data_IF_633138400692
#
_entry.id   IF_633138400692
#
_cell.length_a   1.000
_cell.length_b   1.000
_cell.length_c   1.000
_cell.angle_alpha   90.00
_cell.angle_beta   90.00
_cell.angle_gamma   90.00
#
_symmetry.space_group_name_H-M   'P 1'
#
loop_
_entity.id
_entity.type
_entity.pdbx_description
1 polymer ?
#
# COMPACT_ATOMS: atom_id res chain seq x y z
N UNK A 1 39.97 -40.22 -43.27
CA UNK A 1 40.44 -40.26 -41.86
C UNK A 1 39.18 -38.27 -41.77
N UNK A 2 37.77 -39.14 -40.43
CA UNK A 2 36.97 -38.01 -40.25
C UNK A 2 37.18 -37.92 -38.67
N UNK A 3 38.09 -36.68 -38.46
CA UNK A 3 37.95 -35.93 -37.07
C UNK A 3 36.67 -35.13 -37.01
N UNK A 4 35.93 -35.55 -36.21
CA UNK A 4 34.88 -35.04 -35.37
C UNK A 4 35.23 -34.22 -34.32
N UNK A 5 34.58 -32.82 -33.99
CA UNK A 5 34.37 -31.40 -33.00
C UNK A 5 33.67 -32.48 -32.38
N UNK A 6 34.34 -32.08 -30.70
CA UNK A 6 32.88 -32.48 -29.89
C UNK A 6 32.18 -31.08 -29.76
N UNK A 7 30.98 -30.87 -29.05
CA UNK A 7 29.77 -30.02 -29.08
C UNK A 7 30.07 -29.48 -27.82
N UNK A 8 30.25 -28.35 -27.16
CA UNK A 8 30.31 -27.69 -26.14
C UNK A 8 28.80 -27.91 -25.84
N UNK A 9 28.92 -28.74 -24.75
CA UNK A 9 27.06 -28.80 -24.08
C UNK A 9 26.72 -27.49 -23.31
N UNK A 10 25.03 -27.32 -23.59
CA UNK A 10 24.95 -26.31 -22.87
C UNK A 10 24.30 -27.24 -21.39
N UNK A 11 24.96 -26.91 -20.08
CA UNK A 11 24.76 -27.02 -18.89
C UNK A 11 23.55 -26.79 -18.54
N UNK A 12 22.58 -27.55 -18.77
CA UNK A 12 21.30 -27.44 -18.22
C UNK A 12 20.97 -27.11 -16.59
N UNK A 13 20.73 -26.40 -16.22
CA UNK A 13 19.89 -25.80 -15.03
C UNK A 13 19.48 -27.36 -13.96
N UNK A 14 20.29 -28.28 -13.08
CA UNK A 14 19.79 -29.25 -12.43
C UNK A 14 19.13 -28.50 -11.50
N UNK A 15 17.69 -28.55 -11.36
CA UNK A 15 16.82 -28.49 -10.04
C UNK A 15 16.85 -30.27 -9.55
N UNK A 16 17.68 -30.24 -8.96
CA UNK A 16 17.91 -31.14 -7.98
C UNK A 16 16.53 -31.18 -7.06
N UNK A 17 15.15 -31.55 -7.05
CA UNK A 17 14.68 -31.78 -5.69
C UNK A 17 15.03 -33.17 -5.03
N UNK A 18 15.87 -32.53 -3.90
CA UNK A 18 15.97 -33.51 -2.69
C UNK A 18 15.24 -33.32 -1.96
N UNK A 19 14.21 -33.96 -1.54
CA UNK A 19 13.36 -34.14 -0.60
C UNK A 19 13.92 -35.22 0.34
N UNK A 20 15.10 -34.23 1.03
CA UNK A 20 15.54 -35.47 2.14
C UNK A 20 14.66 -34.29 3.16
N UNK A 21 14.64 -35.76 4.14
CA UNK A 21 13.93 -35.36 5.72
C UNK A 21 15.08 -35.80 6.48
N UNK A 22 14.99 -34.08 6.61
CA UNK A 22 16.65 -33.66 8.02
C UNK A 22 16.23 -34.23 8.88
N UNK A 23 16.84 -34.95 9.48
CA UNK A 23 17.27 -35.03 11.27
C UNK A 23 16.86 -33.60 11.88
N UNK A 24 16.66 -33.63 12.81
CA UNK A 24 16.52 -32.55 13.84
C UNK A 24 18.19 -31.99 14.29
N UNK A 25 18.76 -31.69 13.24
CA UNK A 25 19.92 -31.01 13.52
C UNK A 25 19.67 -29.65 14.10
N UNK A 26 21.06 -29.47 15.12
CA UNK A 26 20.85 -28.02 16.10
C UNK A 26 20.22 -27.15 15.21
N UNK A 27 19.64 -25.76 15.24
CA UNK A 27 19.18 -24.91 14.50
C UNK A 27 20.73 -24.02 13.97
N UNK A 28 21.98 -24.39 15.06
CA UNK A 28 23.31 -23.95 14.04
C UNK A 28 23.56 -24.62 13.13
N UNK A 29 23.65 -25.77 12.95
CA UNK A 29 24.04 -26.62 12.23
C UNK A 29 23.66 -26.73 10.81
N UNK A 30 22.25 -25.64 10.66
CA UNK A 30 21.26 -25.09 9.08
C UNK A 30 21.86 -24.31 9.25
N UNK A 31 21.78 -23.50 10.07
CA UNK A 31 22.69 -22.16 9.47
C UNK A 31 23.99 -22.16 8.78
N UNK A 32 24.80 -22.90 9.26
CA UNK A 32 26.12 -22.81 9.05
C UNK A 32 26.03 -23.78 7.49
N UNK A 33 25.38 -24.47 6.82
CA UNK A 33 25.21 -25.70 5.80
C UNK A 33 24.28 -24.08 5.44
N UNK A 34 23.38 -23.33 5.04
CA UNK A 34 22.94 -22.92 4.61
C UNK A 34 23.87 -21.26 3.75
N UNK A 35 24.68 -21.08 5.11
CA UNK A 35 25.82 -19.77 4.93
C UNK A 35 27.28 -20.51 3.92
N UNK A 36 27.23 -21.92 3.92
CA UNK A 36 28.30 -22.31 3.03
C UNK A 36 27.81 -22.12 1.66
N UNK A 37 26.92 -22.68 1.38
CA UNK A 37 25.93 -23.09 0.42
C UNK A 37 25.39 -21.63 -0.28
N UNK A 38 25.49 -20.77 -0.19
CA UNK A 38 25.37 -19.40 -0.29
C UNK A 38 26.69 -18.81 -0.95
N UNK A 39 28.14 -19.15 0.00
CA UNK A 39 29.55 -18.44 -0.08
C UNK A 39 29.47 -19.55 -1.44
N UNK A 40 29.48 -20.41 -1.51
CA UNK A 40 29.88 -21.31 -2.23
C UNK A 40 29.00 -20.55 -4.19
N UNK A 41 27.87 -20.43 -4.23
CA UNK A 41 26.93 -19.25 -5.21
C UNK A 41 27.06 -18.54 -5.23
N UNK A 42 27.64 -17.57 -4.33
CA UNK A 42 28.14 -16.27 -4.55
C UNK A 42 29.93 -16.47 -5.27
N UNK A 43 30.72 -17.12 -4.57
CA UNK A 43 31.87 -16.97 -5.20
C UNK A 43 31.83 -17.38 -6.30
N UNK A 44 31.37 -18.49 -7.36
CA UNK A 44 30.67 -19.06 -8.37
C UNK A 44 30.86 -17.99 -9.70
N UNK A 45 29.79 -16.89 -8.65
CA UNK A 45 29.47 -15.60 -9.61
C UNK A 45 30.33 -14.32 -9.62
N UNK A 46 30.78 -14.48 -9.29
CA UNK A 46 31.95 -13.41 -8.64
C UNK A 46 33.66 -13.89 -9.76
N UNK A 47 33.50 -15.47 -9.35
CA UNK A 47 35.01 -15.76 -10.27
C UNK A 47 34.43 -15.50 -11.95
N UNK A 48 32.92 -15.79 -12.79
CA UNK A 48 32.56 -15.63 -13.55
C UNK A 48 32.51 -13.91 -13.89
N UNK A 49 31.97 -12.78 -12.99
CA UNK A 49 32.36 -11.86 -13.22
C UNK A 49 33.89 -11.30 -13.55
N UNK A 50 34.66 -11.79 -12.71
CA UNK A 50 36.08 -11.74 -13.50
C UNK A 50 37.04 -12.28 -14.21
N UNK A 51 36.49 -13.29 -14.56
CA UNK A 51 36.47 -14.18 -16.03
C UNK A 51 35.99 -12.91 -17.26
N UNK A 52 34.81 -12.37 -17.40
CA UNK A 52 34.06 -11.54 -18.28
C UNK A 52 34.77 -10.50 -18.13
N UNK A 53 35.11 -10.05 -17.18
CA UNK A 53 35.84 -8.49 -17.00
C UNK A 53 37.19 -8.81 -17.93
N UNK A 54 37.84 -9.77 -17.47
CA UNK A 54 39.40 -9.85 -18.17
C UNK A 54 39.06 -9.91 -19.36
N UNK A 55 38.05 -11.00 -19.83
CA UNK A 55 38.13 -11.09 -21.39
C UNK A 55 37.61 -9.70 -22.09
N UNK A 56 36.86 -8.70 -21.24
CA UNK A 56 36.24 -7.56 -22.44
C UNK A 56 37.59 -6.93 -22.13
N UNK A 57 38.24 -6.87 -21.37
CA UNK A 57 39.91 -5.85 -21.16
C UNK A 57 40.76 -6.27 -22.24
N UNK A 58 40.92 -7.59 -22.34
CA UNK A 58 41.59 -8.27 -23.66
C UNK A 58 40.54 -7.31 -24.92
N UNK A 59 39.74 -7.79 -24.44
CA UNK A 59 38.94 -7.26 -26.61
C UNK A 59 39.02 -5.67 -26.70
N UNK A 60 39.39 -4.96 -25.44
CA UNK A 60 38.98 -3.63 -25.85
C UNK A 60 40.84 -3.14 -26.20
N UNK A 61 41.66 -3.88 -25.31
CA UNK A 61 43.12 -3.59 -25.87
C UNK A 61 43.38 -3.85 -27.05
N UNK A 62 42.86 -5.23 -27.67
CA UNK A 62 43.04 -5.37 -29.24
C UNK A 62 42.39 -4.21 -30.06
N UNK A 63 41.32 -4.08 -29.46
CA UNK A 63 40.35 -2.68 -30.34
C UNK A 63 41.24 -1.62 -30.70
N UNK A 64 42.01 -1.19 -29.54
CA UNK A 64 42.64 -0.10 -29.39
C UNK A 64 44.15 -0.13 -30.05
N UNK A 65 44.87 -1.69 -30.29
CA UNK A 65 45.51 -1.61 -31.34
C UNK A 65 45.53 -1.54 -32.81
N UNK A 66 44.08 -1.70 -33.42
CA UNK A 66 43.31 -1.91 -34.41
C UNK A 66 43.33 -0.26 -34.46
N UNK A 67 42.64 0.48 -33.96
CA UNK A 67 43.01 1.88 -33.88
C UNK A 67 44.17 2.53 -34.19
N UNK A 68 45.09 1.89 -33.27
CA UNK A 68 46.39 2.88 -33.47
C UNK A 68 47.05 2.45 -35.08
N UNK A 69 46.95 1.56 -35.53
CA UNK A 69 46.99 1.16 -37.20
C UNK A 69 46.43 1.85 -38.12
N UNK A 70 45.30 2.23 -37.34
CA UNK A 70 44.39 3.65 -38.63
C UNK A 70 44.96 5.02 -38.24
N UNK A 71 45.24 5.32 -37.04
CA UNK A 71 45.69 6.68 -36.95
C UNK A 71 46.83 6.75 -37.66
N UNK A 72 48.04 5.86 -37.27
CA UNK A 72 49.37 5.62 -38.06
C UNK A 72 49.21 5.98 -39.44
N UNK A 73 48.26 5.41 -39.91
CA UNK A 73 48.46 5.43 -41.46
C UNK A 73 47.65 6.79 -41.66
N UNK A 74 46.89 7.59 -41.39
CA UNK A 74 46.55 9.19 -41.37
C UNK A 74 46.96 10.07 -40.68
N UNK A 75 48.38 9.71 -40.47
CA UNK A 75 48.88 10.60 -39.36
C UNK A 75 48.84 11.40 -38.31
N UNK A 76 47.84 10.77 -37.55
CA UNK A 76 47.28 11.56 -36.23
C UNK A 76 48.16 11.28 -34.85
N UNK A 77 49.16 11.86 -34.87
CA UNK A 77 50.20 11.67 -33.38
C UNK A 77 50.02 12.09 -32.49
N UNK A 78 49.18 13.00 -32.11
CA UNK A 78 48.28 13.26 -30.44
C UNK A 78 47.62 12.20 -30.23
N UNK A 79 46.39 11.86 -31.37
CA UNK A 79 45.32 10.92 -30.75
C UNK A 79 46.38 9.09 -30.43
N UNK A 80 47.60 8.83 -31.38
CA UNK A 80 48.05 7.84 -31.09
C UNK A 80 49.11 7.87 -29.81
N UNK A 81 49.79 8.93 -29.03
CA UNK A 81 49.88 9.08 -27.57
C UNK A 81 48.73 8.92 -27.04
N UNK A 82 47.88 9.69 -27.04
CA UNK A 82 46.56 9.47 -26.33
C UNK A 82 46.05 7.75 -25.81
N UNK A 83 45.92 7.79 -27.08
CA UNK A 83 46.02 5.88 -27.27
C UNK A 83 47.01 5.24 -26.73
N UNK A 84 47.83 5.33 -26.41
CA UNK A 84 48.77 4.30 -26.01
C UNK A 84 49.06 4.50 -24.34
N UNK A 85 48.71 6.21 -24.04
CA UNK A 85 48.38 6.22 -22.51
C UNK A 85 47.09 5.70 -21.55
N UNK A 86 46.00 5.53 -23.17
CA UNK A 86 44.70 4.58 -22.28
C UNK A 86 45.26 2.82 -22.43
N UNK A 87 45.46 2.80 -23.13
CA UNK A 87 45.77 1.58 -23.35
C UNK A 87 46.90 0.63 -22.26
N UNK A 88 47.91 1.34 -21.96
CA UNK A 88 48.70 1.37 -20.50
C UNK A 88 47.92 1.43 -19.27
N UNK A 89 47.41 2.37 -18.87
CA UNK A 89 46.19 2.70 -18.37
C UNK A 89 45.71 1.33 -17.71
N UNK A 90 44.25 1.06 -18.93
CA UNK A 90 43.78 -0.12 -18.77
C UNK A 90 44.46 -1.32 -18.34
N UNK A 91 45.54 -1.32 -19.04
CA UNK A 91 46.47 -2.57 -19.00
C UNK A 91 46.76 -2.62 -17.13
N UNK A 92 47.17 -1.80 -17.23
CA UNK A 92 47.82 -1.33 -15.12
C UNK A 92 46.68 -1.54 -14.60
N UNK A 93 45.64 -0.53 -14.75
CA UNK A 93 44.56 -0.53 -13.46
C UNK A 93 43.02 -0.85 -14.02
N UNK A 94 42.90 -1.57 -15.15
CA UNK A 94 41.63 -1.59 -15.68
C UNK A 94 40.60 -0.44 -16.36
N UNK A 95 41.32 0.60 -15.42
CA UNK A 95 40.58 1.83 -16.21
C UNK A 95 40.77 2.45 -17.30
N UNK A 96 39.87 3.54 -17.81
CA UNK A 96 39.84 4.37 -19.08
C UNK A 96 40.14 5.66 -18.50
N UNK A 97 41.08 6.31 -19.79
CA UNK A 97 41.93 7.86 -19.05
C UNK A 97 40.61 9.09 -19.94
N UNK A 98 40.74 9.99 -19.32
CA UNK A 98 39.38 11.28 -19.74
C UNK A 98 40.02 12.10 -21.09
N UNK A 99 40.71 11.13 -22.18
CA UNK A 99 40.74 11.68 -23.58
C UNK A 99 39.88 11.95 -24.09
N UNK A 100 39.77 13.26 -25.19
CA UNK A 100 38.52 13.29 -25.93
C UNK A 100 38.57 13.11 -26.97
N UNK A 101 39.81 12.52 -27.57
CA UNK A 101 40.19 11.66 -28.98
C UNK A 101 38.72 11.02 -29.62
N UNK A 102 38.03 11.58 -30.36
CA UNK A 102 36.54 10.83 -30.95
C UNK A 102 36.71 9.86 -31.02
N UNK A 103 37.64 8.63 -31.89
CA UNK A 103 38.11 7.54 -31.94
C UNK A 103 38.02 6.57 -30.84
N UNK A 104 38.71 7.57 -29.70
CA UNK A 104 39.49 6.72 -28.47
C UNK A 104 37.84 6.62 -27.74
N UNK A 105 37.46 7.68 -27.21
CA UNK A 105 36.01 7.67 -26.73
C UNK A 105 34.81 7.02 -27.16
N UNK A 106 34.89 6.86 -28.40
CA UNK A 106 33.81 6.26 -29.21
C UNK A 106 34.15 4.25 -29.05
N UNK A 107 35.19 3.99 -28.73
CA UNK A 107 35.66 2.63 -28.14
C UNK A 107 35.18 2.92 -26.67
N UNK A 108 35.68 3.94 -25.62
CA UNK A 108 35.63 3.96 -24.51
C UNK A 108 33.80 3.68 -23.68
N UNK A 109 33.30 4.17 -24.71
CA UNK A 109 31.89 4.61 -24.36
C UNK A 109 31.14 2.59 -24.99
N UNK A 110 31.83 2.30 -25.46
CA UNK A 110 31.15 0.92 -26.08
C UNK A 110 31.92 -0.37 -24.77
N UNK A 111 32.81 0.18 -24.20
CA UNK A 111 33.90 -0.80 -23.24
C UNK A 111 32.78 -0.57 -21.90
N UNK A 112 32.72 0.42 -21.73
CA UNK A 112 31.96 0.87 -20.36
C UNK A 112 31.15 0.80 -19.94
N UNK A 113 30.32 0.77 -21.35
CA UNK A 113 28.83 0.02 -21.54
C UNK A 113 28.81 -1.60 -21.63
N UNK A 114 29.99 -2.09 -21.84
CA UNK A 114 29.92 -3.95 -21.60
C UNK A 114 30.17 -4.03 -20.34
N UNK A 115 30.86 -3.08 -19.70
CA UNK A 115 31.10 -3.59 -18.25
C UNK A 115 30.24 -3.34 -17.57
N UNK A 116 29.46 -1.82 -17.64
CA UNK A 116 28.21 -2.00 -16.89
C UNK A 116 27.41 -3.29 -16.99
N UNK A 117 27.41 -3.43 -18.21
CA UNK A 117 26.22 -4.99 -18.34
C UNK A 117 26.98 -6.04 -17.65
N UNK A 118 28.24 -6.35 -17.45
CA UNK A 118 28.92 -7.55 -16.72
C UNK A 118 28.17 -6.85 -14.91
N UNK A 119 28.52 -6.06 -14.86
CA UNK A 119 28.32 -5.55 -13.54
C UNK A 119 26.67 -5.74 -12.75
N UNK A 120 25.49 -5.13 -14.06
CA UNK A 120 24.48 -5.45 -13.78
C UNK A 120 24.19 -6.57 -13.71
N UNK A 121 24.88 -7.65 -14.30
CA UNK A 121 24.58 -9.29 -14.38
C UNK A 121 24.97 -9.92 -13.31
N UNK A 122 26.26 -9.24 -12.61
CA UNK A 122 27.10 -9.77 -11.88
C UNK A 122 25.71 -9.73 -9.82
N UNK A 123 25.44 -8.32 -10.15
CA UNK A 123 24.59 -8.34 -9.50
C UNK A 123 23.24 -8.58 -9.02
N UNK A 124 22.24 -8.82 -10.28
CA UNK A 124 21.41 -9.74 -10.71
C UNK A 124 21.28 -11.17 -9.65
N UNK A 125 22.46 -11.78 -10.95
CA UNK A 125 22.77 -13.08 -9.88
C UNK A 125 23.32 -13.42 -8.68
N UNK A 126 23.91 -12.32 -7.83
CA UNK A 126 24.07 -12.31 -6.18
C UNK A 126 22.77 -12.23 -5.76
N UNK A 127 22.06 -11.19 -6.09
CA UNK A 127 20.42 -11.04 -5.88
C UNK A 127 19.85 -12.20 -5.76
N UNK A 128 19.75 -13.13 -6.69
CA UNK A 128 19.43 -14.74 -7.45
C UNK A 128 19.49 -15.37 -5.99
N UNK A 129 21.08 -15.52 -6.06
CA UNK A 129 21.67 -15.93 -4.76
C UNK A 129 21.00 -15.87 -3.41
N UNK A 130 20.72 -14.90 -2.83
CA UNK A 130 20.42 -14.15 -1.42
C UNK A 130 19.24 -14.50 -1.30
N UNK A 131 17.93 -14.32 -2.66
CA UNK A 131 16.92 -14.31 -2.75
C UNK A 131 16.74 -15.98 -1.93
N UNK A 132 17.32 -17.24 -2.66
CA UNK A 132 17.26 -18.43 -2.47
C UNK A 132 17.92 -18.47 -0.90
N UNK A 133 19.06 -18.02 -0.61
CA UNK A 133 18.90 -17.96 0.95
C UNK A 133 17.91 -17.36 1.70
N UNK A 134 17.26 -16.70 1.11
CA UNK A 134 16.28 -15.75 2.13
C UNK A 134 14.59 -17.22 2.42
N UNK A 135 14.39 -17.76 1.31
CA UNK A 135 13.32 -18.59 1.17
C UNK A 135 13.51 -19.76 1.93
N UNK A 136 15.23 -20.61 1.93
CA UNK A 136 15.42 -21.71 2.91
C UNK A 136 15.35 -20.97 4.41
N UNK A 137 15.90 -20.16 4.30
CA UNK A 137 15.58 -19.64 5.65
C UNK A 137 14.12 -19.32 6.70
N UNK A 138 13.05 -19.05 5.70
CA UNK A 138 11.77 -18.89 5.91
C UNK A 138 11.20 -20.31 6.31
N UNK A 139 11.44 -21.22 5.16
CA UNK A 139 10.94 -22.80 5.46
C UNK A 139 11.78 -23.05 6.87
N UNK A 140 12.32 -22.88 7.11
CA UNK A 140 13.14 -23.70 8.45
C UNK A 140 12.11 -22.74 9.05
N UNK A 141 12.51 -21.29 9.78
CA UNK A 141 11.68 -20.68 10.64
C UNK A 141 10.33 -21.19 11.10
N UNK A 142 9.14 -21.53 9.48
CA UNK A 142 8.26 -21.95 9.52
C UNK A 142 8.46 -23.30 10.20
N UNK A 143 9.40 -24.44 10.05
CA UNK A 143 9.47 -25.13 10.71
C UNK A 143 9.59 -25.39 11.87
N UNK A 144 10.45 -24.67 12.83
CA UNK A 144 11.17 -24.32 14.12
C UNK A 144 9.31 -23.96 14.66
N UNK A 145 8.91 -22.94 13.77
CA UNK A 145 7.25 -22.89 14.61
C UNK A 145 6.33 -23.43 14.93
N UNK A 146 6.22 -24.15 13.46
CA UNK A 146 5.56 -25.67 13.87
C UNK A 146 5.96 -26.47 14.85
N UNK A 147 6.95 -26.83 14.67
CA UNK A 147 8.00 -27.24 16.01
C UNK A 147 7.29 -26.63 17.46
N UNK A 148 7.20 -25.67 18.14
CA UNK A 148 6.83 -24.65 19.25
C UNK A 148 8.42 -24.14 19.89
N UNK A 149 9.35 -24.10 18.86
CA UNK A 149 10.53 -23.61 18.79
C UNK A 149 10.50 -22.35 18.55
N UNK A 150 10.08 -21.50 19.60
CA UNK A 150 9.90 -20.09 18.90
C UNK A 150 11.16 -19.25 19.21
N UNK A 151 11.85 -19.85 20.19
CA UNK A 151 13.00 -18.73 20.62
C UNK A 151 14.36 -19.16 19.26
N UNK A 152 14.11 -20.30 18.65
CA UNK A 152 15.46 -20.79 17.78
C UNK A 152 14.60 -20.13 16.18
N UNK A 153 13.94 -20.14 15.88
CA UNK A 153 13.07 -19.54 15.10
C UNK A 153 13.93 -17.91 15.06
N UNK A 154 13.06 -17.03 16.51
CA UNK A 154 13.64 -15.95 16.20
C UNK A 154 15.46 -15.94 15.74
N UNK A 155 16.04 -16.51 16.80
CA UNK A 155 17.21 -16.47 16.18
C UNK A 155 18.18 -17.21 15.03
N UNK A 156 17.41 -17.86 14.49
CA UNK A 156 17.37 -17.96 13.21
C UNK A 156 17.25 -16.86 12.24
N UNK A 157 16.12 -16.18 11.98
CA UNK A 157 15.52 -15.27 11.84
C UNK A 157 17.01 -13.74 11.77
N UNK A 158 17.64 -13.40 13.14
CA UNK A 158 17.96 -12.39 13.38
C UNK A 158 19.86 -12.74 12.50
N UNK A 159 19.94 -14.23 12.97
CA UNK A 159 21.07 -14.52 11.74
C UNK A 159 21.11 -14.95 10.73
N UNK A 160 20.02 -15.04 9.87
CA UNK A 160 19.44 -14.91 8.51
C UNK A 160 19.72 -13.56 7.79
N UNK A 161 19.17 -12.31 8.74
CA UNK A 161 19.04 -11.22 8.24
C UNK A 161 20.38 -10.60 8.31
N UNK A 162 21.32 -10.98 9.02
CA UNK A 162 23.12 -10.49 9.33
C UNK A 162 23.56 -11.33 8.20
N UNK A 163 23.62 -12.60 7.72
CA UNK A 163 23.90 -12.99 6.17
C UNK A 163 23.34 -13.02 4.86
N UNK A 164 22.43 -11.90 4.98
CA UNK A 164 22.24 -11.65 3.71
C UNK A 164 22.30 -9.95 3.43
N UNK A 165 22.16 -9.33 4.51
CA UNK A 165 23.38 -8.06 4.29
C UNK A 165 24.79 -8.28 3.97
N UNK A 166 25.40 -9.45 4.63
CA UNK A 166 27.21 -9.79 4.13
C UNK A 166 27.16 -10.07 2.54
N UNK A 167 25.97 -11.06 2.33
CA UNK A 167 26.38 -11.52 0.95
C UNK A 167 25.46 -10.50 -0.08
N UNK A 168 24.96 -9.35 0.32
CA UNK A 168 24.55 -8.57 -0.75
C UNK A 168 25.46 -7.40 -1.02
N UNK A 169 26.49 -8.17 -0.15
CA UNK A 169 27.71 -7.23 -0.51
C UNK A 169 28.04 -5.14 -0.13
N UNK A 170 26.32 -4.81 1.43
CA UNK A 170 26.44 -4.21 1.99
C UNK A 170 25.45 -3.12 0.80
N UNK A 171 25.43 -2.68 -0.10
CA UNK A 171 24.62 -1.80 -1.37
C UNK A 171 23.34 -2.46 -1.30
N UNK A 172 23.16 -3.33 -0.66
CA UNK A 172 21.46 -3.81 -0.99
C UNK A 172 20.89 -4.49 0.54
N UNK A 173 21.38 -3.76 1.59
CA UNK A 173 20.30 -3.44 2.57
C UNK A 173 19.08 -3.30 2.36
N UNK A 174 18.90 -2.70 1.16
CA UNK A 174 16.82 -2.12 0.85
C UNK A 174 16.70 -3.04 -0.38
N UNK A 175 17.35 -4.23 -0.56
CA UNK A 175 16.82 -4.90 -1.94
C UNK A 175 16.86 -5.87 -1.89
N UNK A 176 17.70 -6.84 -0.88
CA UNK A 176 17.24 -8.40 -0.35
C UNK A 176 16.23 -7.94 0.99
N UNK A 177 15.24 -7.22 0.66
CA UNK A 177 13.98 -7.43 1.61
C UNK A 177 13.46 -9.09 1.64
N UNK A 178 12.90 -9.52 2.68
CA UNK A 178 12.46 -10.57 3.00
C UNK A 178 11.16 -10.17 1.91
N UNK A 179 10.98 -10.21 0.70
CA UNK A 179 9.61 -10.13 -0.10
C UNK A 179 8.87 -11.07 -0.14
N UNK A 180 7.59 -10.53 0.50
CA UNK A 180 6.94 -11.57 1.20
C UNK A 180 7.22 -11.90 2.52
N UNK A 181 7.76 -10.57 3.32
CA UNK A 181 7.33 -10.65 4.93
C UNK A 181 6.18 -9.20 5.05
N UNK A 182 4.96 -9.72 5.82
CA UNK A 182 4.27 -8.95 5.73
C UNK A 182 4.47 -7.46 6.16
N UNK A 183 5.91 -7.06 6.27
CA UNK A 183 6.58 -6.07 7.19
C UNK A 183 7.31 -5.58 6.21
N UNK A 184 7.20 -5.71 5.09
CA UNK A 184 7.90 -4.62 3.85
C UNK A 184 8.41 -3.09 4.64
N UNK A 185 9.41 -2.46 4.86
CA UNK A 185 9.68 -1.34 5.46
C UNK A 185 9.81 -0.57 4.48
N UNK A 186 8.88 -0.78 3.01
CA UNK A 186 8.81 0.59 2.49
C UNK A 186 7.45 0.64 2.24
N UNK A 187 7.15 2.33 2.18
CA UNK A 187 5.80 2.77 2.47
C UNK A 187 4.78 2.39 1.15
N UNK A 188 3.71 2.23 1.95
CA UNK A 188 2.57 2.05 0.44
C UNK A 188 2.91 2.72 -0.39
N UNK A 189 2.94 2.15 -1.40
CA UNK A 189 3.58 3.41 -2.79
C UNK A 189 1.69 4.07 -2.83
N UNK A 190 0.89 4.84 -2.85
CA UNK A 190 -0.15 5.68 -2.87
C UNK A 190 -0.05 6.03 -4.24
N UNK A 191 -1.28 5.42 -4.23
CA UNK A 191 -2.15 5.54 -5.79
C UNK A 191 -3.84 6.39 -5.68
N UNK A 192 -3.13 6.92 -6.82
CA UNK A 192 -4.90 7.52 -6.95
C UNK A 192 -6.10 6.72 -6.91
N UNK A 193 -6.90 6.89 -5.51
CA UNK A 193 -8.22 6.08 -5.11
C UNK A 193 -9.24 6.23 -6.47
N UNK A 194 -9.74 4.90 -6.28
CA UNK A 194 -11.08 4.37 -7.13
C UNK A 194 -12.18 5.09 -6.97
N UNK A 195 -12.87 6.18 -8.20
CA UNK A 195 -13.74 6.42 -7.96
C UNK A 195 -14.86 6.31 -7.73
N UNK A 196 -15.88 5.82 -6.59
CA UNK A 196 -16.66 5.27 -6.54
C UNK A 196 -17.88 6.19 -7.41
N UNK A 197 -18.44 5.53 -8.48
CA UNK A 197 -19.34 6.03 -8.75
C UNK A 197 -20.71 5.74 -8.14
N UNK A 198 -21.72 7.02 -8.08
CA UNK A 198 -23.30 6.99 -7.83
C UNK A 198 -23.60 6.16 -8.24
N UNK A 199 -24.63 5.03 -8.27
CA UNK A 199 -25.52 4.70 -9.51
C UNK A 199 -26.73 5.13 -9.89
N UNK A 200 -26.73 5.05 -11.79
CA UNK A 200 -27.08 5.92 -12.18
C UNK A 200 -29.17 5.67 -11.94
N UNK A 201 -29.14 4.45 -11.29
CA UNK A 201 -30.66 4.07 -11.14
C UNK A 201 -31.46 5.32 -10.42
N UNK A 202 -32.52 5.47 -11.23
CA UNK A 202 -33.80 6.50 -11.25
C UNK A 202 -35.26 5.57 -11.14
N UNK A 203 -35.70 4.65 -10.02
CA UNK A 203 -36.72 3.90 -9.91
C UNK A 203 -38.28 5.24 -9.67
N UNK A 204 -38.69 4.29 -9.75
CA UNK A 204 -39.86 5.04 -9.85
C UNK A 204 -40.77 6.01 -8.51
N UNK A 205 -41.43 6.96 -8.45
CA UNK A 205 -41.22 8.35 -7.65
C UNK A 205 -42.80 7.26 -6.70
N UNK A 206 -42.59 7.26 -5.61
CA UNK A 206 -43.39 6.80 -4.90
C UNK A 206 -44.00 7.85 -4.11
N UNK A 207 -45.42 8.31 -4.06
CA UNK A 207 -45.85 9.91 -3.49
C UNK A 207 -45.89 9.85 -2.05
N UNK A 208 -46.33 8.27 -1.50
CA UNK A 208 -46.55 8.58 0.14
C UNK A 208 -45.52 7.45 0.79
N UNK A 209 -44.22 7.43 0.92
CA UNK A 209 -43.21 6.08 1.01
C UNK A 209 -43.90 5.63 2.39
N UNK A 210 -43.57 6.84 3.46
CA UNK A 210 -43.95 6.49 4.72
C UNK A 210 -45.46 5.98 5.52
N UNK A 211 -46.18 5.68 4.19
CA UNK A 211 -47.09 5.04 4.13
C UNK A 211 -47.24 3.60 4.17
N UNK A 212 -46.24 2.91 3.82
CA UNK A 212 -45.83 2.06 3.47
C UNK A 212 -45.58 1.12 4.90
N UNK A 213 -46.17 0.35 5.13
CA UNK A 213 -45.92 -0.35 6.32
C UNK A 213 -45.38 -2.10 5.97
N UNK A 214 -44.09 -1.90 7.46
CA UNK A 214 -43.20 -3.00 7.01
C UNK A 214 -41.97 -2.67 5.95
N UNK A 215 -41.19 -3.58 5.51
CA UNK A 215 -40.11 -3.44 4.66
C UNK A 215 -40.28 -2.60 3.16
N UNK A 216 -39.29 -1.75 3.00
CA UNK A 216 -39.57 -0.89 1.74
C UNK A 216 -38.47 -2.31 0.76
N UNK A 217 -39.66 -3.04 0.30
CA UNK A 217 -38.95 -4.04 -0.64
C UNK A 217 -38.58 -3.96 -2.29
N UNK A 218 -39.53 -2.95 -2.26
CA UNK A 218 -39.43 -2.17 -3.78
C UNK A 218 -38.74 -1.25 -4.13
N UNK A 219 -37.71 -1.31 -4.86
CA UNK A 219 -36.48 0.26 -5.45
C UNK A 219 -37.80 1.37 -5.77
N UNK A 220 -37.66 2.50 -5.25
CA UNK A 220 -38.69 3.38 -5.49
C UNK A 220 -37.56 4.71 -4.88
N UNK A 221 -38.18 6.01 -5.64
CA UNK A 221 -37.98 7.41 -5.63
C UNK A 221 -38.46 8.26 -4.60
N UNK A 222 -38.14 8.54 -3.29
CA UNK A 222 -38.92 9.03 -2.38
C UNK A 222 -39.05 10.53 -2.64
N UNK A 223 -40.24 11.17 -2.81
CA UNK A 223 -40.25 12.82 -3.38
C UNK A 223 -39.41 13.86 -2.20
N UNK A 224 -39.07 14.79 -2.71
CA UNK A 224 -38.63 15.71 -2.01
C UNK A 224 -39.81 16.28 -1.00
N UNK A 225 -39.15 16.18 0.84
CA UNK A 225 -40.17 16.12 1.49
C UNK A 225 -39.52 16.73 2.91
N UNK A 226 -39.98 17.64 4.11
CA UNK A 226 -39.46 17.54 5.16
C UNK A 226 -40.64 16.42 5.91
N UNK A 227 -39.78 15.19 6.40
CA UNK A 227 -39.95 13.86 6.97
C UNK A 227 -39.29 13.97 8.74
N UNK A 228 -40.09 13.64 9.57
CA UNK A 228 -39.91 13.63 11.06
C UNK A 228 -40.48 11.95 11.07
N UNK A 229 -39.00 10.92 11.00
CA UNK A 229 -39.10 9.29 10.86
C UNK A 229 -39.37 9.14 12.41
N UNK A 230 -40.14 8.99 12.55
CA UNK A 230 -40.87 8.38 14.01
C UNK A 230 -40.70 6.86 14.72
N UNK A 231 -40.38 5.81 13.45
CA UNK A 231 -40.56 4.40 13.09
C UNK A 231 -39.61 4.27 12.84
N UNK A 232 -39.20 2.74 13.14
CA UNK A 232 -38.12 2.42 12.32
C UNK A 232 -38.44 2.23 10.61
N UNK A 233 -37.44 2.91 10.03
CA UNK A 233 -37.87 2.24 8.49
C UNK A 233 -36.51 1.40 8.24
N UNK A 234 -37.38 0.35 7.22
CA UNK A 234 -36.50 -0.78 6.81
C UNK A 234 -36.09 -0.79 5.45
N UNK A 235 -35.37 -0.94 4.80
CA UNK A 235 -34.78 -0.64 3.76
C UNK A 235 -34.60 -2.62 2.96
N UNK A 236 -35.08 -2.60 2.34
CA UNK A 236 -34.53 -4.28 1.50
C UNK A 236 -35.34 -5.78 2.20
N UNK A 237 -35.15 -6.68 2.24
CA UNK A 237 -35.42 -7.66 2.53
C UNK A 237 -34.23 -9.23 2.09
N UNK A 238 -33.24 -9.14 3.28
CA UNK A 238 -32.31 -10.19 2.58
C UNK A 238 -32.92 -11.51 2.94
N UNK A 239 -33.48 -11.96 3.56
CA UNK A 239 -34.01 -13.25 3.27
C UNK A 239 -35.10 -13.41 2.44
N UNK A 240 -35.78 -12.87 2.17
CA UNK A 240 -36.80 -12.96 0.44
C UNK A 240 -35.49 -12.56 -0.32
N UNK A 241 -34.82 -11.85 -0.69
CA UNK A 241 -33.78 -11.60 -1.35
C UNK A 241 -33.86 -10.68 -1.90
N UNK A 242 -34.85 -9.36 -1.23
CA UNK A 242 -34.84 -7.96 -1.98
C UNK A 242 -34.14 -7.31 -2.02
N UNK A 243 -33.55 -6.92 -3.01
CA UNK A 243 -32.48 -5.77 -2.59
C UNK A 243 -32.81 -4.17 -3.38
N UNK A 244 -33.42 -3.16 -2.48
CA UNK A 244 -34.35 -2.37 -2.72
C UNK A 244 -32.96 -1.33 -3.44
N UNK A 245 -33.22 -0.12 -4.23
CA UNK A 245 -32.72 1.04 -4.15
C UNK A 245 -33.70 2.09 -3.41
N UNK A 246 -33.29 3.20 -2.92
CA UNK A 246 -33.77 3.67 -2.76
C UNK A 246 -33.87 4.75 -2.75
N UNK A 247 -34.22 5.99 -3.66
CA UNK A 247 -33.50 7.29 -4.03
C UNK A 247 -34.20 8.21 -3.68
N UNK A 248 -33.76 9.14 -2.45
CA UNK A 248 -33.61 10.40 -1.50
C UNK A 248 -33.87 11.42 -2.54
N UNK A 249 -34.74 12.10 -3.33
CA UNK A 249 -34.88 13.42 -3.98
C UNK A 249 -34.38 14.70 -3.20
N UNK A 250 -33.77 15.35 -3.89
CA UNK A 250 -32.81 16.36 -3.78
C UNK A 250 -33.46 17.60 -3.00
N UNK A 251 -32.82 18.27 -1.88
CA UNK A 251 -33.61 19.06 -1.32
C UNK A 251 -34.93 18.29 0.31
N UNK A 252 -34.46 17.49 0.65
CA UNK A 252 -35.11 16.31 1.07
C UNK A 252 -34.63 17.07 2.97
N UNK A 253 -35.42 17.25 3.71
CA UNK A 253 -34.84 17.33 5.35
C UNK A 253 -35.72 15.84 5.87
N UNK A 254 -34.77 15.05 6.47
CA UNK A 254 -35.10 13.80 7.44
C UNK A 254 -34.88 14.33 8.53
N UNK A 255 -35.56 13.86 10.14
CA UNK A 255 -35.04 14.08 11.51
C UNK A 255 -35.90 12.96 11.97
N UNK A 256 -34.52 12.78 12.89
CA UNK A 256 -35.28 11.37 13.93
C UNK A 256 -36.33 11.67 14.90
N UNK A 257 -36.87 11.36 15.43
CA UNK A 257 -37.90 10.96 16.54
C UNK A 257 -36.90 10.21 17.67
N UNK A 258 -37.23 10.07 18.98
CA UNK A 258 -36.47 9.09 19.64
C UNK A 258 -36.79 7.50 19.43
N UNK A 259 -37.43 6.89 18.28
CA UNK A 259 -37.72 5.16 18.14
C UNK A 259 -37.08 5.24 16.53
N UNK A 260 -37.10 6.62 15.88
CA UNK A 260 -37.02 7.13 14.57
C UNK A 260 -35.26 6.74 13.88
N UNK A 261 -35.28 5.69 12.78
CA UNK A 261 -34.20 4.82 12.35
C UNK A 261 -34.09 4.72 10.78
N UNK A 262 -33.67 4.43 10.09
CA UNK A 262 -33.45 3.92 8.52
C UNK A 262 -32.87 3.07 8.97
N UNK A 263 -33.13 0.99 8.82
CA UNK A 263 -32.35 0.38 8.64
C UNK A 263 -31.98 -0.32 7.34
N UNK A 264 -30.68 -0.62 6.42
CA UNK A 264 -30.68 -0.79 5.61
C UNK A 264 -30.24 -2.38 5.27
N UNK A 265 -31.46 -3.30 5.45
CA UNK A 265 -31.08 -4.66 5.56
C UNK A 265 -30.76 -5.26 4.30
N UNK A 266 -31.16 -4.78 3.68
CA UNK A 266 -30.58 -4.88 1.63
C UNK A 266 -30.55 -3.57 0.35
N UNK A 267 -29.36 -3.74 -0.29
CA UNK A 267 -29.89 -2.77 -1.36
C UNK A 267 -28.92 -1.22 -1.23
N UNK A 268 -29.29 -0.39 -1.65
CA UNK A 268 -29.00 0.56 -2.13
C UNK A 268 -29.70 1.88 -1.05
N UNK A 269 -28.92 3.11 -0.78
CA UNK A 269 -29.93 4.42 -0.31
C UNK A 269 -28.96 5.07 -0.61
N UNK A 270 -29.71 6.63 -1.61
CA UNK A 270 -28.65 7.22 -2.61
C UNK A 270 -29.46 8.29 -1.57
N UNK A 271 -28.36 9.74 -1.33
CA UNK A 271 -29.53 10.67 -1.15
C UNK A 271 -28.38 11.86 -1.73
N UNK A 272 -28.70 13.19 -2.40
CA UNK A 272 -28.17 14.07 -2.98
C UNK A 272 -28.83 15.50 -2.28
N UNK A 273 -28.40 16.83 -2.12
CA UNK A 273 -28.34 17.44 -2.05
C UNK A 273 -29.01 17.66 -0.65
N UNK A 274 -29.76 16.84 0.30
CA UNK A 274 -30.19 16.26 1.45
C UNK A 274 -30.00 16.61 2.86
N UNK A 275 -31.31 16.82 3.60
CA UNK A 275 -30.10 17.02 5.08
C UNK A 275 -30.89 16.02 5.88
N UNK A 276 -30.13 15.86 6.93
CA UNK A 276 -30.48 14.59 7.75
C UNK A 276 -30.09 15.19 9.32
N UNK A 277 -31.06 15.08 10.12
CA UNK A 277 -30.72 15.35 11.55
C UNK A 277 -31.43 14.80 12.73
N UNK A 278 -30.14 14.69 13.93
CA UNK A 278 -30.63 13.28 15.33
C UNK A 278 -31.26 12.05 14.69
N UNK A 279 -30.88 11.38 13.04
CA UNK A 279 -31.12 10.42 12.73
C UNK A 279 -29.57 9.60 12.63
N UNK A 280 -30.46 8.00 13.20
CA UNK A 280 -29.68 6.82 13.14
C UNK A 280 -30.03 5.98 11.30
N UNK A 281 -28.93 6.33 10.80
CA UNK A 281 -28.35 5.45 9.02
C UNK A 281 -27.94 4.42 9.43
N UNK A 282 -28.41 3.04 9.71
CA UNK A 282 -27.75 2.19 9.94
C UNK A 282 -27.33 1.06 8.35
N UNK A 283 -26.69 0.66 8.54
CA UNK A 283 -26.38 -0.75 7.29
C UNK A 283 -26.27 -2.28 7.50
N UNK A 284 -26.86 -2.99 6.99
CA UNK A 284 -26.69 -4.60 7.06
C UNK A 284 -25.68 -4.86 6.55
N UNK A 285 -25.28 -6.01 6.06
CA UNK A 285 -24.05 -6.59 4.78
C UNK A 285 -24.74 -6.79 3.75
N UNK A 286 -23.79 -5.99 2.57
CA UNK A 286 -23.97 -5.93 1.72
C UNK A 286 -24.94 -4.71 0.99
N UNK A 287 -24.93 -3.61 2.28
CA UNK A 287 -25.84 -2.13 2.11
C UNK A 287 -25.17 -1.33 1.99
N UNK A 288 -25.31 -0.37 1.02
CA UNK A 288 -24.85 0.86 0.56
C UNK A 288 -25.38 2.23 0.93
N UNK A 289 -24.77 2.92 1.51
CA UNK A 289 -25.22 4.51 1.34
C UNK A 289 -24.57 5.10 0.22
N UNK A 290 -24.68 5.81 -0.52
CA UNK A 290 -24.22 7.06 -1.10
C UNK A 290 -25.03 8.44 -0.65
N UNK A 291 -23.88 9.28 -0.35
CA UNK A 291 -24.34 10.72 0.11
C UNK A 291 -23.62 11.43 -0.52
N UNK A 292 -23.89 12.52 -1.55
CA UNK A 292 -23.51 13.18 -2.33
C UNK A 292 -24.26 14.75 -2.05
N UNK A 293 -23.17 16.01 -1.32
CA UNK A 293 -23.64 16.95 -1.08
C UNK A 293 -24.96 17.14 -0.03
N UNK A 294 -24.70 16.48 1.27
CA UNK A 294 -25.30 16.06 2.18
C UNK A 294 -25.14 16.78 3.15
N UNK A 295 -25.71 17.34 4.61
CA UNK A 295 -25.54 17.66 5.97
C UNK A 295 -26.19 16.44 6.54
N UNK A 296 -25.22 16.31 7.87
CA UNK A 296 -26.14 15.57 9.09
C UNK A 296 -25.24 16.39 10.07
N UNK A 297 -26.56 16.35 11.13
CA UNK A 297 -26.29 16.85 12.49
C UNK A 297 -26.87 16.08 13.34
N UNK A 298 -25.99 15.38 14.15
CA UNK A 298 -26.29 14.37 14.85
C UNK A 298 -27.16 13.45 14.92
N UNK A 299 -26.36 12.50 13.18
CA UNK A 299 -26.54 11.21 12.84
C UNK A 299 -25.58 10.48 13.14
N UNK A 300 -26.10 9.39 13.34
CA UNK A 300 -25.02 8.22 13.37
C UNK A 300 -25.26 6.86 12.17
N UNK A 301 -23.86 6.55 11.81
CA UNK A 301 -23.70 5.24 10.91
C UNK A 301 -23.59 3.87 11.35
N UNK A 302 -24.22 3.25 12.43
CA UNK A 302 -23.44 1.96 12.66
C UNK A 302 -23.84 0.93 11.50
N UNK A 303 -23.09 -0.33 11.88
CA UNK A 303 -23.06 -1.58 11.24
C UNK A 303 -24.81 -1.82 12.22
N UNK A 304 -25.95 -2.66 11.47
CA UNK A 304 -26.90 -3.48 12.45
C UNK A 304 -26.80 -5.13 11.48
N UNK A 305 -27.53 -5.64 12.01
CA UNK A 305 -27.64 -6.98 11.89
C UNK A 305 -26.94 -7.74 12.48
N UNK A 306 -27.02 -9.19 12.38
CA UNK A 306 -26.26 -10.22 13.33
C UNK A 306 -25.50 -11.09 12.06
N UNK A 307 -24.65 -10.85 11.16
CA UNK A 307 -24.58 -11.51 10.24
C UNK A 307 -23.57 -11.83 10.33
N UNK A 308 -22.23 -12.95 10.15
CA UNK A 308 -21.13 -12.65 10.13
C UNK A 308 -19.81 -13.46 9.31
N UNK A 309 -20.83 -14.03 8.11
CA UNK A 309 -20.17 -14.95 6.72
C UNK A 309 -19.23 -13.31 6.14
N UNK A 310 -18.34 -14.87 6.42
CA UNK A 310 -17.07 -14.11 5.48
C UNK A 310 -16.71 -13.47 4.62
N UNK A 311 -16.17 -11.96 4.72
CA UNK A 311 -15.88 -10.60 3.64
C UNK A 311 -15.58 -9.53 4.68
N UNK A 312 -15.16 -8.23 3.41
CA UNK A 312 -14.74 -7.06 4.09
C UNK A 312 -15.63 -5.98 3.67
N UNK A 313 -16.21 -5.34 4.24
CA UNK A 313 -16.94 -4.11 4.50
C UNK A 313 -18.24 -4.29 4.29
N UNK A 314 -19.17 -4.78 5.22
CA UNK A 314 -20.57 -5.58 5.36
C UNK A 314 -21.32 -4.28 4.78
N UNK A 315 -20.93 -3.21 5.37
CA UNK A 315 -22.12 -2.10 5.41
C UNK A 315 -21.01 -0.46 5.05
N UNK A 316 -21.34 -0.25 3.85
CA UNK A 316 -20.59 0.61 3.27
C UNK A 316 -21.18 1.90 3.15
N UNK A 317 -20.37 3.00 3.71
CA UNK A 317 -20.98 4.35 3.59
C UNK A 317 -19.82 5.47 2.65
N UNK A 318 -20.43 5.67 1.70
CA UNK A 318 -19.98 6.52 0.85
C UNK A 318 -20.22 8.24 1.11
N UNK A 319 -19.28 9.06 1.35
CA UNK A 319 -19.89 10.41 1.78
C UNK A 319 -18.87 11.43 0.45
N UNK A 320 -19.15 12.07 -0.44
CA UNK A 320 -18.47 13.18 -1.62
C UNK A 320 -19.14 14.34 -1.02
N UNK A 321 -18.55 15.47 -0.92
CA UNK A 321 -19.05 17.19 -0.38
C UNK A 321 -19.99 17.13 0.76
N UNK A 322 -19.61 16.33 1.75
CA UNK A 322 -20.86 16.17 2.86
C UNK A 322 -20.18 16.79 4.12
N UNK A 323 -21.13 17.65 4.45
CA UNK A 323 -20.77 18.40 5.83
C UNK A 323 -21.47 17.43 7.20
N UNK A 324 -20.84 17.37 8.20
CA UNK A 324 -21.10 15.57 9.22
C UNK A 324 -20.86 17.26 10.52
N UNK A 325 -21.88 17.18 11.56
CA UNK A 325 -22.00 17.85 12.46
C UNK A 325 -22.07 16.90 14.09
N UNK A 326 -21.55 16.71 15.20
CA UNK A 326 -21.95 15.90 16.12
C UNK A 326 -21.32 14.30 16.42
N UNK A 327 -22.60 14.06 16.26
CA UNK A 327 -22.32 12.80 16.35
C UNK A 327 -22.07 12.02 14.71
N UNK A 328 -21.32 10.81 15.00
CA UNK A 328 -20.78 10.00 13.58
C UNK A 328 -21.48 8.62 13.80
N UNK A 329 -20.60 7.50 14.64
CA UNK A 329 -20.22 6.60 14.51
C UNK A 329 -20.06 5.74 16.33
N UNK A 330 -20.19 5.12 16.99
CA UNK A 330 -19.60 4.28 17.87
C UNK A 330 -19.32 3.05 18.06
N UNK A 331 -18.95 1.91 17.38
CA UNK A 331 -18.38 1.33 16.91
C UNK A 331 -18.15 0.91 15.39
N UNK A 332 -16.60 0.63 15.10
CA UNK A 332 -15.98 0.76 13.46
C UNK A 332 -14.96 -0.77 13.94
N UNK A 333 -15.18 -1.32 13.10
CA UNK A 333 -14.46 -2.27 12.45
C UNK A 333 -14.46 -2.58 11.20
N UNK A 334 -12.85 -3.09 10.76
CA UNK A 334 -12.90 -3.10 9.30
C UNK A 334 -13.39 -4.27 8.58
N UNK A 335 -13.89 -5.30 9.76
CA UNK A 335 -14.76 -6.34 9.20
C UNK A 335 -15.94 -5.91 8.46
N UNK A 336 -16.98 -4.92 9.56
CA UNK A 336 -17.80 -4.62 9.38
C UNK A 336 -18.34 -3.23 8.46
N UNK A 337 -17.25 -2.10 8.51
CA UNK A 337 -17.17 -0.88 8.24
C UNK A 337 -16.70 -0.44 7.02
N UNK A 338 -16.85 -0.43 5.80
CA UNK A 338 -16.46 0.76 4.68
C UNK A 338 -16.96 1.94 4.94
N UNK A 339 -15.30 2.47 4.94
CA UNK A 339 -15.76 3.88 5.00
C UNK A 339 -15.00 4.74 4.22
N UNK A 340 -15.95 5.53 2.85
CA UNK A 340 -15.16 6.48 2.07
C UNK A 340 -15.80 7.74 2.32
N UNK A 341 -14.92 9.02 2.52
CA UNK A 341 -15.22 10.05 2.70
C UNK A 341 -14.57 10.73 2.35
N UNK A 342 -15.01 11.60 0.77
CA UNK A 342 -14.00 12.60 -0.19
C UNK A 342 -14.34 14.28 0.17
N UNK A 343 -13.74 14.61 0.10
CA UNK A 343 -14.14 16.19 -0.14
C UNK A 343 -15.19 16.54 1.12
N UNK A 344 -14.75 16.18 2.34
CA UNK A 344 -16.08 16.20 3.48
C UNK A 344 -15.79 17.54 4.41
N UNK A 345 -16.30 17.60 5.24
CA UNK A 345 -16.32 18.69 6.84
C UNK A 345 -16.81 17.54 7.88
N UNK A 346 -16.16 17.36 8.78
CA UNK A 346 -16.29 17.20 10.09
C UNK A 346 -15.94 17.99 11.05
N UNK A 347 -17.34 18.30 11.80
CA UNK A 347 -16.65 19.26 12.77
C UNK A 347 -17.74 18.98 14.47
N UNK A 348 -17.28 19.36 15.35
CA UNK A 348 -17.80 18.71 16.85
C UNK A 348 -17.78 17.75 16.82
N UNK A 349 -16.62 16.42 16.20
CA UNK A 349 -17.23 15.31 16.06
C UNK A 349 -16.18 14.38 17.32
N UNK A 350 -16.57 13.29 17.79
CA UNK A 350 -15.74 12.23 18.67
C UNK A 350 -15.96 11.11 17.92
N UNK A 351 -15.15 10.73 17.53
CA UNK A 351 -14.50 9.54 16.60
C UNK A 351 -14.34 8.43 17.42
N UNK A 352 -15.39 7.17 17.36
CA UNK A 352 -14.97 5.97 17.94
C UNK A 352 -13.46 5.39 17.52
N UNK A 353 -13.21 4.48 18.40
CA UNK A 353 -11.53 3.84 17.71
C UNK A 353 -11.95 2.51 16.74
N UNK A 354 -10.98 2.64 15.58
CA UNK A 354 -11.29 1.95 14.87
C UNK A 354 -10.68 0.81 15.06
N UNK A 355 -11.08 -0.28 14.96
CA UNK A 355 -10.62 -2.01 15.20
C UNK A 355 -10.18 -2.49 13.62
N UNK A 356 -9.13 -2.85 13.77
CA UNK A 356 -8.19 -3.25 12.66
C UNK A 356 -8.10 -5.08 12.44
N UNK A 357 -8.79 -5.57 13.54
CA UNK A 357 -8.85 -6.84 13.30
C UNK A 357 -7.06 -7.86 13.24
N UNK A 358 -7.50 -8.59 12.48
CA UNK A 358 -6.17 -9.20 11.98
C UNK A 358 -5.31 -8.52 10.90
N UNK A 359 -5.51 -7.25 10.59
CA UNK A 359 -5.35 -6.56 9.53
C UNK A 359 -4.48 -5.57 9.87
N UNK A 360 -3.56 -5.15 8.62
CA UNK A 360 -2.73 -3.81 8.87
C UNK A 360 -3.05 -2.80 7.99
N UNK A 361 -3.39 -1.50 8.86
CA UNK A 361 -3.78 -0.30 8.45
C UNK A 361 -3.10 -0.09 6.92
N UNK A 362 -1.92 -0.37 6.26
CA UNK A 362 -1.02 -0.43 5.73
C UNK A 362 -1.57 -1.17 3.90
N UNK A 363 -2.31 -2.15 4.23
CA UNK A 363 -3.13 -2.84 3.30
C UNK A 363 -4.32 -1.92 2.59
N UNK A 364 -5.32 -0.87 3.00
CA UNK A 364 -5.81 -0.38 3.08
C UNK A 364 -5.53 1.23 2.25
N UNK A 365 -4.31 1.04 2.39
CA UNK A 365 -3.42 2.61 1.89
C UNK A 365 -4.53 2.95 0.53
N UNK A 366 -5.02 1.91 -0.46
CA UNK A 366 -5.14 2.63 -1.52
C UNK A 366 -6.55 2.10 -1.79
N UNK A 367 -7.24 1.17 -0.57
CA UNK A 367 -8.74 0.76 -0.65
C UNK A 367 -9.66 1.72 -0.53
N UNK A 368 -10.25 1.31 -1.91
CA UNK A 368 -11.70 2.07 -2.65
C UNK A 368 -12.86 2.72 -1.24
N UNK A 369 -13.09 1.72 -0.83
CA UNK A 369 -14.16 1.90 0.52
C UNK A 369 -13.48 2.23 1.71
N UNK A 370 -11.99 1.96 2.34
CA UNK A 370 -11.80 2.65 3.55
C UNK A 370 -10.40 3.42 3.15
N UNK A 371 -11.34 4.88 3.42
CA UNK A 371 -9.88 6.16 3.63
C UNK A 371 -10.98 6.94 3.04
N UNK A 372 -10.34 8.56 3.89
CA UNK A 372 -11.27 10.08 4.61
C UNK A 372 -10.14 10.91 3.85
N UNK A 373 -10.47 11.65 2.37
CA UNK A 373 -9.49 11.88 1.52
C UNK A 373 -9.93 13.59 1.29
N UNK A 374 -9.03 14.35 1.46
CA UNK A 374 -8.92 15.87 0.86
C UNK A 374 -10.06 16.10 2.08
N UNK A 375 -10.40 16.02 3.45
CA UNK A 375 -11.43 16.31 3.93
C UNK A 375 -10.93 17.13 5.20
N UNK A 376 -11.48 18.32 5.95
CA UNK A 376 -11.06 18.64 6.87
C UNK A 376 -12.08 18.66 8.23
N UNK A 377 -11.43 18.80 9.13
CA UNK A 377 -12.05 18.05 10.63
C UNK A 377 -11.78 18.95 11.58
N UNK A 378 -13.04 19.78 12.02
CA UNK A 378 -12.71 21.11 12.72
C UNK A 378 -12.96 20.57 14.66
N UNK A 379 -12.48 20.84 15.68
CA UNK A 379 -12.63 20.82 16.92
C UNK A 379 -12.98 19.19 17.51
N UNK A 380 -12.97 18.42 16.25
CA UNK A 380 -12.96 16.78 16.63
C UNK A 380 -11.75 16.11 17.87
N UNK A 381 -12.40 15.18 18.32
CA UNK A 381 -11.33 14.14 19.18
C UNK A 381 -11.46 12.93 18.16
N UNK A 382 -10.05 12.20 18.06
CA UNK A 382 -9.84 10.98 17.03
C UNK A 382 -9.00 10.48 18.24
N UNK A 383 -9.10 8.96 18.13
CA UNK A 383 -8.14 7.86 18.06
C UNK A 383 -7.00 7.98 17.11
N UNK A 384 -5.83 7.49 17.16
CA UNK A 384 -4.95 7.11 16.30
C UNK A 384 -5.06 6.31 15.58
N UNK A 385 -6.45 5.22 15.60
CA UNK A 385 -6.62 3.96 14.81
C UNK A 385 -7.65 4.94 13.67
N UNK A 386 -8.49 5.77 13.75
CA UNK A 386 -8.89 6.59 12.97
C UNK A 386 -8.24 7.37 12.41
N UNK A 387 -7.04 7.84 12.70
CA UNK A 387 -6.37 9.00 12.05
C UNK A 387 -5.51 8.19 10.82
N UNK A 388 -5.23 7.19 10.94
CA UNK A 388 -5.38 6.42 10.18
C UNK A 388 -5.44 5.87 8.60
N UNK A 389 -7.21 6.12 8.50
CA UNK A 389 -7.66 6.36 7.45
C UNK A 389 -7.44 7.21 6.80
N UNK A 390 -6.43 8.59 7.34
CA UNK A 390 -6.82 9.64 6.54
C UNK A 390 -5.81 10.05 5.17
N UNK A 391 -5.73 11.02 4.76
CA UNK A 391 -4.98 11.22 3.31
C UNK A 391 -5.15 12.60 3.15
N UNK A 392 -4.16 13.56 2.97
CA UNK A 392 -4.20 14.73 2.53
C UNK A 392 -5.47 15.28 2.95
N UNK A 393 -5.56 15.06 4.63
CA UNK A 393 -7.12 15.87 5.08
C UNK A 393 -6.35 17.02 6.00
N UNK A 394 -7.21 18.20 6.69
CA UNK A 394 -6.77 19.40 7.19
C UNK A 394 -7.33 19.14 8.77
N UNK A 395 -6.49 19.50 9.51
CA UNK A 395 -6.86 19.47 10.98
C UNK A 395 -6.80 20.62 12.15
N UNK A 396 -8.34 21.35 12.30
CA UNK A 396 -8.23 22.40 12.71
C UNK A 396 -8.44 22.15 14.39
N UNK A 397 -8.26 22.76 15.39
CA UNK A 397 -8.60 22.69 16.72
C UNK A 397 -8.77 21.15 17.44
N UNK A 398 -7.95 20.02 16.74
CA UNK A 398 -8.61 18.82 17.00
C UNK A 398 -7.90 18.36 18.27
N UNK A 399 -8.21 17.04 18.84
CA UNK A 399 -7.73 16.28 19.53
C UNK A 399 -7.10 15.16 19.46
N UNK A 400 -6.23 14.17 19.11
CA UNK A 400 -5.53 13.45 18.77
C UNK A 400 -5.06 12.53 19.90
N UNK A 401 -5.57 10.95 19.83
CA UNK A 401 -5.37 10.48 21.42
C UNK A 401 -4.69 8.85 20.62
N UNK A 402 -3.65 8.36 22.35
CA UNK A 402 -3.73 6.79 21.48
C UNK A 402 -4.88 5.77 21.73
N UNK A 403 -4.83 5.04 21.23
CA UNK A 403 -5.77 3.70 21.43
C UNK A 403 -5.16 2.84 20.68
N UNK A 404 -4.39 2.16 20.07
CA UNK A 404 -3.42 1.31 19.40
C UNK A 404 -2.92 0.09 20.84
N UNK A 405 -2.72 -0.59 20.22
CA UNK A 405 -2.67 -2.05 21.99
C UNK A 405 -3.82 -2.46 22.76
N UNK A 406 -4.90 -2.59 22.28
CA UNK A 406 -6.24 -2.50 22.96
C UNK A 406 -6.35 -4.54 22.82
N UNK A 407 -4.87 -5.27 22.65
CA UNK A 407 -5.00 -6.86 22.65
C UNK A 407 -5.76 -7.53 21.65
N UNK A 408 -6.54 -6.80 21.38
CA UNK A 408 -7.49 -7.52 20.47
C UNK A 408 -7.44 -6.91 18.87
N UNK A 409 -6.61 -6.31 18.30
CA UNK A 409 -5.84 -5.72 17.03
C UNK A 409 -4.51 -6.54 16.77
N UNK A 410 -3.82 -7.17 15.57
CA UNK A 410 -2.78 -7.42 15.64
C UNK A 410 -1.70 -6.16 15.63
N UNK A 411 -0.43 -6.73 16.19
CA UNK A 411 0.15 -5.80 15.81
C UNK A 411 0.55 -5.17 14.76
N UNK A 412 0.64 -3.78 14.78
CA UNK A 412 0.79 -2.67 13.52
C UNK A 412 2.50 -2.51 13.15
N UNK A 413 2.43 -3.74 12.36
CA UNK A 413 3.95 -4.13 11.54
C UNK A 413 4.09 -3.49 10.00
N UNK A 414 3.50 -3.19 9.55
CA UNK A 414 3.29 -2.66 8.13
C UNK A 414 3.78 -1.26 8.01
N UNK A 415 4.79 -0.14 7.41
CA UNK A 415 4.85 0.93 7.44
C UNK A 415 4.09 1.83 7.04
N UNK A 416 3.22 3.07 7.70
CA UNK A 416 2.51 3.88 7.60
C UNK A 416 2.86 5.31 7.47
N UNK A 417 2.64 6.31 6.57
CA UNK A 417 3.08 7.72 6.87
C UNK A 417 1.54 8.27 6.54
N UNK A 418 1.43 8.95 7.37
CA UNK A 418 0.41 10.19 7.39
C UNK A 418 0.64 11.54 7.74
N UNK A 419 0.74 12.35 6.68
CA UNK A 419 0.52 13.98 6.47
C UNK A 419 -0.67 14.30 7.36
N UNK A 420 -0.54 14.99 8.28
CA UNK A 420 -1.70 15.86 9.19
C UNK A 420 -1.51 17.44 8.37
N UNK A 421 -1.72 17.95 8.07
CA UNK A 421 -1.89 19.42 8.00
C UNK A 421 -2.80 19.78 9.15
N UNK A 422 -2.35 20.66 9.69
CA UNK A 422 -2.47 21.00 11.24
C UNK A 422 -2.97 22.79 11.59
N UNK A 423 -3.80 23.04 12.29
CA UNK A 423 -4.20 24.43 12.60
C UNK A 423 -4.67 24.17 14.07
N UNK A 424 -3.71 24.69 15.14
CA UNK A 424 -3.98 24.77 16.27
C UNK A 424 -4.56 23.02 16.89
N UNK A 425 -4.32 22.20 16.30
CA UNK A 425 -4.36 20.28 16.68
C UNK A 425 -3.36 20.28 17.88
N UNK A 426 -3.95 19.32 18.79
CA UNK A 426 -2.52 19.01 19.78
C UNK A 426 -2.99 17.17 19.47
N UNK A 427 -1.54 16.68 19.10
CA UNK A 427 -1.50 15.28 18.84
C UNK A 427 -0.75 14.82 20.35
N UNK A 428 -1.62 13.93 21.00
CA UNK A 428 -1.49 13.68 22.63
C UNK A 428 -1.06 11.64 22.22
N UNK A 429 0.21 11.61 21.96
CA UNK A 429 0.16 10.02 21.69
C UNK A 429 1.75 9.62 22.24
N UNK A 430 1.66 8.78 23.30
CA UNK A 430 2.07 8.52 24.16
C UNK A 430 2.95 6.77 24.02
N UNK A 431 1.87 6.42 23.42
CA UNK A 431 2.35 4.81 22.34
C UNK A 431 1.92 5.17 21.27
N UNK A 432 2.68 4.84 20.21
CA UNK A 432 2.89 5.04 18.76
C UNK A 432 3.39 3.60 17.89
N UNK A 433 2.98 3.13 17.37
CA UNK A 433 3.72 2.16 16.39
C UNK A 433 5.14 1.96 15.90
N UNK A 434 6.62 2.08 16.26
CA UNK A 434 7.57 2.54 15.39
C UNK A 434 7.24 2.54 14.16
N UNK A 435 6.36 1.74 13.70
CA UNK A 435 6.01 1.81 11.81
C UNK A 435 5.45 3.12 11.28
N UNK A 436 5.13 3.16 12.22
CA UNK A 436 3.69 4.57 11.97
C UNK A 436 4.31 6.07 11.54
N UNK A 437 4.47 6.45 10.88
CA UNK A 437 4.92 8.07 10.62
C UNK A 437 4.11 8.86 10.61
N UNK A 438 3.74 9.68 11.40
CA UNK A 438 2.71 10.98 11.56
C UNK A 438 3.89 12.46 11.00
N UNK A 439 3.64 13.11 9.61
CA UNK A 439 4.52 14.10 9.79
C UNK A 439 2.98 15.21 9.44
N UNK A 440 3.25 16.02 10.72
CA UNK A 440 2.75 17.59 10.92
C UNK A 440 2.69 18.86 9.89
N UNK A 441 2.19 18.81 9.02
CA UNK A 441 2.71 19.83 8.26
C UNK A 441 1.68 21.04 8.38
N UNK A 442 2.21 22.30 7.99
CA UNK A 442 1.57 23.81 7.95
C UNK A 442 0.44 23.92 7.34
N UNK A 443 -0.83 24.16 7.95
CA UNK A 443 -2.20 24.29 6.73
C UNK A 443 -2.09 24.89 5.33
N UNK A 444 -1.04 25.98 5.20
CA UNK A 444 -0.80 26.49 3.62
C UNK A 444 0.11 25.19 2.76
N UNK A 445 0.87 24.52 3.16
CA UNK A 445 0.94 23.39 2.39
C UNK A 445 0.84 22.86 1.67
N UNK A 446 -0.97 22.04 2.01
CA UNK A 446 -1.59 21.51 1.74
C UNK A 446 -1.96 22.05 -0.22
N UNK A 447 -1.63 21.11 -0.98
CA UNK A 447 -1.74 21.67 -2.70
C UNK A 447 -2.91 21.10 -2.97
N UNK A 448 -3.94 20.12 -2.68
CA UNK A 448 -5.31 19.94 -2.60
C UNK A 448 -6.33 20.66 -2.04
N UNK A 449 -7.55 21.26 -2.74
CA UNK A 449 -8.49 22.35 -2.44
C UNK A 449 -9.39 21.79 -0.96
N UNK A 450 -9.35 21.90 0.23
CA UNK A 450 -10.16 20.96 1.54
C UNK A 450 -11.41 22.29 1.60
N UNK A 451 -12.65 21.81 1.36
CA UNK A 451 -13.28 22.55 1.71
C UNK A 451 -13.80 23.16 2.85
N UNK A 452 -14.26 24.49 3.22
CA UNK A 452 -15.00 24.45 4.71
C UNK A 452 -16.50 24.01 5.12
N UNK A 453 -17.08 24.28 6.10
CA UNK A 453 -18.05 24.30 6.79
C UNK A 453 -19.17 25.06 5.10
N UNK A 454 -18.88 26.47 5.30
CA UNK A 454 -19.82 27.60 4.61
C UNK A 454 -19.70 27.07 3.23
N UNK A 455 -18.31 26.58 2.25
CA UNK A 455 -18.79 26.07 1.07
C UNK A 455 -19.52 24.86 0.90
N UNK A 456 -19.43 23.88 1.52
CA UNK A 456 -20.12 22.98 1.51
C UNK A 456 -21.99 23.21 1.96
N UNK A 457 -22.12 23.84 2.81
CA UNK A 457 -23.34 24.55 2.85
C UNK A 457 -23.85 25.77 1.70
N UNK A 458 -23.13 25.97 1.46
CA UNK A 458 -23.25 26.85 -0.06
C UNK A 458 -23.50 26.13 -1.24
N UNK A 459 -22.94 25.27 -1.59
CA UNK A 459 -22.82 24.09 -2.63
C UNK A 459 -24.22 23.67 -2.17
N UNK A 460 -24.80 23.09 -1.36
CA UNK A 460 -26.05 22.36 -0.78
C UNK A 460 -27.13 23.01 -0.67
N UNK A 461 -26.76 24.31 -1.14
CA UNK A 461 -28.21 25.33 -0.99
C UNK A 461 -28.14 25.71 -2.48
N UNK A 462 -27.88 25.61 -2.90
CA UNK A 462 -27.42 25.52 -5.38
C UNK A 462 -27.62 24.06 -5.38
#
# INVERSE_FOLDING_TARGET
MKTRFPLIARMGLAVLALGVAMPSARASDALEQLRKTTEEEVGVVDTQALFKKAELTQKYIAALDNLEKTLAASGQLDAIVNLRAERDEVRKTGATTSHDDKPIADLRVKYLKSLEGIDTATKDARTKAVESLAKRIREQETALTKAGKVDEALNLRKEGERMMLEFSGGAAADTVAFADDPRSNALPNQKDLEIIKLPPEEPPVVENPFAIKGNWETSMTVPAMKQKVREPIVVGHRESNKWATIVISSHSIWSGAERGKVHQAAGNVIARKSRFESLELGADHASRYYFANCAFTNCTFPKVGWWHDGGWFWAKHYFENCYIKGSYADNLTIDYNGLRADTCVFEDVEFPTYRWGKHQPADFANDKWLKIVNSRFVKCKMPLSFLLLTRDCVFESCVVSDDINRGDDVEITKPLQIDMYVSNTQVRLNKRPPVVTINQKKYNEIKVRVPTAASLTELMAK
#
